data_IF_795033440079
#
_entry.id   IF_795033440079
#
_cell.length_a   1.000
_cell.length_b   1.000
_cell.length_c   1.000
_cell.angle_alpha   90.00
_cell.angle_beta   90.00
_cell.angle_gamma   90.00
#
_symmetry.space_group_name_H-M   'P 1'
#
loop_
_entity.id
_entity.type
_entity.pdbx_description
1 polymer ?
#
# COMPACT_ATOMS: atom_id res chain seq x y z
N UNK A 1 12.18 7.09 16.92
CA UNK A 1 13.04 7.84 16.03
C UNK A 1 11.85 8.93 15.06
N UNK A 2 10.99 9.71 15.47
CA UNK A 2 9.76 10.16 14.46
C UNK A 2 10.45 10.59 13.54
N UNK A 3 10.35 9.26 12.02
CA UNK A 3 10.48 9.70 11.03
C UNK A 3 9.34 10.35 10.26
N UNK A 4 9.61 11.98 10.13
CA UNK A 4 8.37 13.04 9.40
C UNK A 4 8.44 12.49 8.11
N UNK A 5 7.23 11.50 8.22
CA UNK A 5 6.74 10.98 6.88
C UNK A 5 5.65 12.45 6.68
N UNK A 6 6.18 12.80 5.30
CA UNK A 6 5.20 14.09 5.35
C UNK A 6 4.26 13.31 4.70
N UNK A 7 3.08 12.86 5.05
CA UNK A 7 1.81 12.37 4.67
C UNK A 7 1.38 13.09 3.68
N UNK A 8 1.63 12.33 2.36
CA UNK A 8 1.24 12.32 0.89
C UNK A 8 -0.11 11.87 0.70
N UNK A 9 -0.73 12.59 -0.38
CA UNK A 9 -2.05 11.75 -0.93
C UNK A 9 -2.44 10.42 -1.09
N UNK A 10 -1.39 9.57 -1.91
CA UNK A 10 -1.39 8.46 -2.29
C UNK A 10 -1.38 7.34 -0.89
N UNK A 11 -0.09 7.64 0.26
CA UNK A 11 0.17 7.02 1.37
C UNK A 11 -0.93 7.24 1.54
N UNK A 12 -1.53 8.45 2.04
CA UNK A 12 -2.69 8.50 3.02
C UNK A 12 -4.19 7.76 2.78
N UNK A 13 -4.16 7.82 1.54
CA UNK A 13 -5.31 7.02 0.93
C UNK A 13 -5.39 5.42 1.40
N UNK A 14 -3.97 4.82 1.10
CA UNK A 14 -3.45 3.52 1.00
C UNK A 14 -3.55 3.16 2.30
N UNK A 15 -3.18 3.89 3.17
CA UNK A 15 -3.37 3.48 5.08
C UNK A 15 -4.91 3.46 4.77
N UNK A 16 -6.00 3.81 4.75
CA UNK A 16 -7.28 3.79 4.98
C UNK A 16 -7.63 2.47 4.01
N UNK A 17 -7.39 2.49 2.39
CA UNK A 17 -8.19 1.59 2.27
C UNK A 17 -7.40 -0.06 2.15
N UNK A 18 -6.22 0.19 2.87
CA UNK A 18 -5.74 -1.63 2.81
C UNK A 18 -6.47 -2.46 3.90
N UNK A 19 -7.54 -1.29 4.65
CA UNK A 19 -8.35 -2.07 6.12
C UNK A 19 -10.27 -2.06 4.69
N UNK A 20 -9.97 -1.69 4.08
CA UNK A 20 -11.59 -2.13 3.24
C UNK A 20 -11.29 -3.35 2.84
N UNK A 21 -12.63 -4.11 3.31
CA UNK A 21 -13.09 -5.39 3.05
C UNK A 21 -14.06 -5.27 2.83
N UNK A 22 -14.62 -6.26 1.64
CA UNK A 22 -15.81 -5.86 1.09
C UNK A 22 -16.70 -4.61 1.21
N UNK A 23 -18.07 -4.50 0.34
CA UNK A 23 -18.48 -3.59 -0.33
C UNK A 23 -18.94 -3.19 0.66
N UNK A 24 -19.77 -2.95 2.22
CA UNK A 24 -20.63 -2.02 2.75
C UNK A 24 -19.08 -1.48 3.80
N UNK A 25 -17.82 -1.50 2.79
CA UNK A 25 -16.46 -0.79 3.56
C UNK A 25 -16.37 0.71 2.41
N UNK A 26 -16.93 0.71 1.28
CA UNK A 26 -16.17 1.44 0.56
C UNK A 26 -16.75 3.13 0.73
N UNK A 27 -18.01 3.34 1.40
CA UNK A 27 -18.46 4.37 1.74
C UNK A 27 -18.02 5.17 2.94
N UNK A 28 -17.63 4.17 3.77
CA UNK A 28 -16.80 4.92 5.19
C UNK A 28 -15.07 4.69 4.93
N UNK A 29 -14.68 3.89 3.76
CA UNK A 29 -13.19 4.59 3.78
C UNK A 29 -13.31 5.75 2.23
N UNK A 30 -14.39 5.95 1.67
CA UNK A 30 -14.25 7.41 1.19
C UNK A 30 -14.14 8.13 2.35
N UNK A 31 -15.47 8.47 3.37
CA UNK A 31 -15.67 9.64 4.44
C UNK A 31 -14.19 9.63 5.01
N UNK A 32 -13.75 8.60 5.41
CA UNK A 32 -12.07 8.79 6.11
C UNK A 32 -11.15 9.32 5.10
N UNK A 33 -11.13 8.90 4.27
CA UNK A 33 -10.18 9.54 3.17
C UNK A 33 -10.35 11.16 2.46
N UNK A 34 -11.39 11.57 3.10
CA UNK A 34 -12.21 12.89 2.76
C UNK A 34 -11.69 13.22 3.57
N UNK A 35 -12.02 12.89 4.84
CA UNK A 35 -11.77 13.79 6.42
C UNK A 35 -10.07 13.88 6.38
N UNK A 36 -9.03 12.58 6.08
CA UNK A 36 -7.97 12.47 6.45
C UNK A 36 -7.13 13.39 5.57
N UNK A 37 -7.48 13.65 3.94
CA UNK A 37 -7.05 14.23 2.55
C UNK A 37 -7.17 16.19 2.93
N UNK A 38 -8.14 16.37 3.54
CA UNK A 38 -8.83 18.11 4.22
C UNK A 38 -8.06 18.52 5.55
N UNK A 39 -7.62 17.21 5.99
CA UNK A 39 -7.35 17.57 7.43
C UNK A 39 -5.78 17.86 7.27
N UNK A 40 -4.86 17.00 6.40
CA UNK A 40 -3.57 17.24 6.26
C UNK A 40 -3.05 18.17 4.79
N UNK A 41 -4.21 18.71 4.42
CA UNK A 41 -4.20 19.86 2.92
C UNK A 41 -3.60 19.22 1.96
N UNK A 42 -4.06 17.75 1.64
CA UNK A 42 -3.20 16.87 0.74
C UNK A 42 -3.53 17.23 -0.92
N UNK A 43 -4.72 17.38 -0.67
CA UNK A 43 -5.62 18.14 -2.08
C UNK A 43 -7.23 18.07 -2.07
N UNK A 44 -8.25 18.01 -3.31
CA UNK A 44 -8.85 17.44 -3.27
C UNK A 44 -9.61 16.12 -3.42
N UNK A 45 -10.70 15.59 -3.02
CA UNK A 45 -10.65 13.80 -2.81
C UNK A 45 -10.83 13.43 -5.25
N UNK A 46 -9.81 12.74 -5.31
CA UNK A 46 -9.93 12.61 -6.91
C UNK A 46 -10.90 10.94 -6.87
N UNK A 47 -11.53 10.22 -7.31
CA UNK A 47 -11.96 9.47 -7.47
C UNK A 47 -11.95 8.02 -8.20
N UNK A 48 -10.97 8.78 -9.36
CA UNK A 48 -10.32 8.10 -10.13
C UNK A 48 -9.05 7.74 -9.54
N UNK A 49 -7.90 8.56 -9.15
CA UNK A 49 -6.78 8.02 -8.15
C UNK A 49 -7.36 7.44 -7.26
N UNK A 50 -8.33 7.36 -6.20
CA UNK A 50 -8.50 6.71 -5.47
C UNK A 50 -8.64 5.50 -5.71
N UNK A 51 -9.24 4.90 -6.80
CA UNK A 51 -9.48 3.71 -7.35
C UNK A 51 -8.04 3.00 -7.65
N UNK A 52 -7.47 4.07 -7.92
CA UNK A 52 -5.93 3.41 -8.30
C UNK A 52 -5.06 2.82 -7.39
N UNK A 53 -5.03 3.74 -6.86
CA UNK A 53 -4.63 2.98 -5.24
C UNK A 53 -5.62 1.87 -4.94
N UNK A 54 -6.87 2.14 -4.97
CA UNK A 54 -7.68 0.35 -4.77
C UNK A 54 -7.21 -0.47 -5.22
N UNK A 55 -7.27 -0.46 -6.64
CA UNK A 55 -6.33 -1.34 -7.58
C UNK A 55 -5.06 -1.94 -7.04
N UNK A 56 -3.91 -1.12 -6.81
CA UNK A 56 -2.45 -0.88 -6.22
C UNK A 56 -2.58 -2.63 -4.85
N UNK A 57 -3.79 -1.88 -4.04
CA UNK A 57 -3.97 -2.40 -2.61
C UNK A 57 -4.16 -4.28 -2.77
N UNK A 58 -4.90 -3.88 -3.84
CA UNK A 58 -5.31 -5.72 -4.06
C UNK A 58 -4.60 -6.34 -4.85
N UNK A 59 -4.02 -5.42 -5.76
CA UNK A 59 -2.73 -6.32 -6.54
C UNK A 59 -1.41 -7.02 -5.16
N UNK A 60 -1.24 -5.34 -4.37
CA UNK A 60 -0.02 -6.05 -3.39
C UNK A 60 -0.74 -7.12 -2.33
N UNK A 61 -2.03 -7.29 -1.64
CA UNK A 61 -2.76 -8.11 -0.99
C UNK A 61 -2.45 -9.29 -1.70
N UNK A 62 -2.98 -9.40 -3.06
CA UNK A 62 -3.38 -10.82 -3.62
C UNK A 62 -1.83 -11.57 -4.07
N UNK A 63 -0.79 -10.74 -4.27
CA UNK A 63 1.10 -11.24 -4.69
C UNK A 63 1.32 -11.62 -3.38
N UNK A 64 0.71 -10.73 -2.05
CA UNK A 64 1.89 -10.95 -0.65
C UNK A 64 0.96 -12.40 -0.51
N UNK A 65 -0.19 -12.88 -0.36
CA UNK A 65 -0.97 -13.55 0.01
C UNK A 65 -0.57 -15.13 -0.76
N UNK A 66 0.39 -15.16 -1.99
CA UNK A 66 0.83 -16.14 -2.41
C UNK A 66 2.12 -16.58 -1.46
N UNK A 67 2.91 -15.80 -1.03
CA UNK A 67 3.54 -16.15 0.32
C UNK A 67 5.04 -16.92 -0.87
N UNK A 68 5.16 -18.06 -0.38
CA UNK A 68 6.74 -18.71 -1.39
C UNK A 68 6.39 -18.70 -2.54
N UNK A 69 5.53 -18.46 -3.64
CA UNK A 69 4.65 -18.45 -4.59
C UNK A 69 4.99 -17.35 -4.95
N UNK A 70 5.01 -16.53 -4.65
CA UNK A 70 5.29 -14.95 -4.57
C UNK A 70 6.24 -14.57 -6.08
N UNK A 71 7.09 -14.32 -6.73
CA UNK A 71 8.09 -13.98 -7.58
C UNK A 71 9.29 -13.19 -6.71
N UNK A 72 8.05 -12.51 -5.88
CA UNK A 72 9.45 -11.43 -4.93
C UNK A 72 9.74 -12.29 -3.71
N UNK A 73 9.06 -13.43 -3.10
CA UNK A 73 9.63 -13.93 -2.22
C UNK A 73 10.88 -14.13 -2.37
N UNK A 74 11.62 -13.51 -1.19
CA UNK A 74 13.12 -14.19 -0.38
C UNK A 74 12.99 -15.33 0.04
N UNK A 75 13.37 -16.59 -0.33
CA UNK A 75 13.62 -17.55 0.58
C UNK A 75 14.08 -17.30 1.62
N UNK A 76 13.59 -17.60 2.85
CA UNK A 76 14.14 -17.22 4.45
C UNK A 76 13.73 -18.16 4.91
N UNK A 77 15.04 -19.10 4.98
CA UNK A 77 15.29 -19.87 6.03
C UNK A 77 14.85 -19.34 7.56
N UNK A 78 13.92 -18.73 7.48
CA UNK A 78 13.79 -17.90 9.32
C UNK A 78 12.53 -19.13 9.53
N UNK A 79 12.52 -18.65 11.46
CA UNK A 79 11.64 -19.57 11.91
C UNK A 79 10.54 -18.63 12.16
N UNK A 80 9.95 -17.06 11.88
CA UNK A 80 9.33 -16.51 11.68
C UNK A 80 9.48 -15.41 10.65
N UNK A 81 8.05 -15.02 10.20
CA UNK A 81 7.98 -14.04 9.27
C UNK A 81 8.16 -12.58 9.51
N UNK A 82 8.77 -12.40 8.50
CA UNK A 82 9.54 -10.48 8.23
C UNK A 82 9.46 -10.49 7.43
N UNK A 83 9.86 -8.77 7.51
CA UNK A 83 9.60 -8.25 6.27
C UNK A 83 10.68 -8.36 5.15
N UNK A 84 11.49 -9.27 5.35
CA UNK A 84 12.82 -9.40 4.46
C UNK A 84 12.08 -10.63 3.66
N UNK A 85 11.28 -11.39 4.08
CA UNK A 85 10.80 -12.36 3.17
C UNK A 85 10.22 -12.35 1.63
N UNK A 86 10.23 -10.81 1.60
CA UNK A 86 9.66 -10.35 0.67
C UNK A 86 11.09 -9.26 -0.13
N UNK A 87 11.61 -9.37 -1.57
CA UNK A 87 11.95 -8.31 -2.05
C UNK A 87 11.20 -7.14 -2.43
N UNK A 88 11.31 -6.12 -1.46
CA UNK A 88 10.79 -4.57 -1.53
C UNK A 88 11.13 -4.10 -2.74
N UNK A 89 12.58 -3.73 -2.72
CA UNK A 89 13.13 -3.63 -4.02
C UNK A 89 12.66 -3.79 -5.58
N UNK A 90 12.55 -5.28 -5.85
CA UNK A 90 12.23 -5.70 -6.98
C UNK A 90 10.67 -5.33 -7.14
N UNK A 91 9.94 -5.33 -5.99
CA UNK A 91 8.46 -5.05 -5.71
C UNK A 91 8.07 -3.79 -6.70
N UNK A 92 8.85 -2.86 -5.75
CA UNK A 92 8.59 -1.36 -6.07
C UNK A 92 9.29 -1.09 -7.32
N UNK A 93 10.07 -1.15 -8.21
CA UNK A 93 10.52 -1.47 -9.66
C UNK A 93 9.55 -1.80 -10.24
N UNK A 94 8.96 -3.20 -10.03
CA UNK A 94 7.97 -3.39 -11.43
C UNK A 94 6.77 -2.75 -10.92
N UNK A 95 5.85 -2.45 -9.98
CA UNK A 95 5.10 -1.38 -9.90
C UNK A 95 5.11 -0.27 -10.15
N UNK A 96 6.37 0.19 -10.36
CA UNK A 96 6.54 1.90 -10.30
C UNK A 96 6.31 1.85 -12.24
N UNK A 97 6.66 0.88 -12.92
CA UNK A 97 6.15 0.30 -14.34
C UNK A 97 4.58 0.57 -14.54
N UNK A 98 4.12 0.48 -13.51
CA UNK A 98 2.63 0.07 -13.73
C UNK A 98 1.66 0.99 -13.33
N UNK A 99 2.05 1.72 -12.01
CA UNK A 99 1.52 3.35 -11.27
C UNK A 99 2.53 4.09 -11.26
N UNK A 100 2.83 4.56 -12.79
CA UNK A 100 3.90 5.53 -13.06
C UNK A 100 3.35 7.28 -12.61
N UNK A 101 1.76 7.00 -12.05
CA UNK A 101 1.10 8.42 -11.43
C UNK A 101 1.47 8.58 -9.89
N UNK A 102 2.16 7.61 -9.23
CA UNK A 102 2.35 7.57 -7.93
C UNK A 102 4.22 7.75 -8.21
N UNK A 103 4.26 8.67 -7.14
CA UNK A 103 5.91 8.85 -7.26
C UNK A 103 6.23 7.30 -6.55
N UNK A 104 7.87 7.17 -7.04
CA UNK A 104 8.65 6.13 -6.63
C UNK A 104 8.85 5.95 -5.39
N UNK A 105 9.51 7.22 -4.37
CA UNK A 105 9.86 6.96 -2.77
C UNK A 105 8.51 6.62 -2.23
N UNK A 106 7.07 7.36 -2.69
CA UNK A 106 5.97 7.16 -2.51
C UNK A 106 5.62 5.68 -2.65
N UNK A 107 5.69 5.22 -3.51
CA UNK A 107 4.76 3.38 -3.56
C UNK A 107 6.19 2.57 -3.46
N UNK A 108 7.29 2.92 -2.56
CA UNK A 108 7.95 2.37 -1.75
C UNK A 108 8.22 2.00 -0.61
N UNK A 109 7.22 3.35 -0.04
CA UNK A 109 6.50 3.40 1.20
C UNK A 109 5.48 2.20 1.25
N UNK A 110 4.97 2.46 0.27
CA UNK A 110 3.38 1.81 0.13
C UNK A 110 3.42 0.43 0.34
N UNK A 111 4.49 -0.34 -0.54
CA UNK A 111 5.11 -1.26 -0.84
C UNK A 111 5.69 -2.04 0.68
N UNK A 112 6.32 -1.19 1.60
CA UNK A 112 7.02 -1.55 3.01
C UNK A 112 5.53 -2.13 3.66
N UNK A 113 4.70 -1.02 3.89
CA UNK A 113 3.65 -1.28 4.52
C UNK A 113 2.36 -2.34 4.20
N UNK A 114 2.32 -2.42 2.72
CA UNK A 114 1.56 -3.72 2.56
C UNK A 114 2.22 -5.40 2.71
N UNK A 115 3.41 -5.11 2.78
CA UNK A 115 4.40 -6.13 3.51
C UNK A 115 4.03 -6.48 4.98
N UNK A 116 4.13 -5.34 5.65
CA UNK A 116 4.20 -5.36 6.91
C UNK A 116 2.50 -5.68 7.21
N UNK A 117 1.32 -4.81 6.62
CA UNK A 117 -0.06 -5.34 6.73
C UNK A 117 -0.21 -6.98 6.48
N UNK A 118 0.46 -7.26 5.66
CA UNK A 118 -0.55 -8.49 4.63
C UNK A 118 0.53 -9.22 5.29
N UNK A 119 1.20 -9.64 5.60
CA UNK A 119 2.29 -10.75 5.93
C UNK A 119 2.81 -11.01 7.28
N UNK A 120 2.93 -9.54 7.36
CA UNK A 120 3.82 -10.09 9.06
C UNK A 120 2.75 -9.15 10.29
N UNK A 121 1.61 -9.28 9.70
CA UNK A 121 0.51 -8.55 11.19
C UNK A 121 -0.94 -9.91 11.42
#
# INVERSE_FOLDING_TARGET
MKSTNTETYDYACFIILAYEYGDNKIKDSEKKIKAKLKYHKLGAYDEARVNKIRELKEELSSEIHLYNKSKYYSSANKEFTDMEDFDQFKMTQDLSLKYSAIDKKELDSIVAMAIHLFHCR
#
